data_IF_810813357001
#
_entry.id   IF_810813357001
#
_cell.length_a   1.000
_cell.length_b   1.000
_cell.length_c   1.000
_cell.angle_alpha   90.00
_cell.angle_beta   90.00
_cell.angle_gamma   90.00
#
_symmetry.space_group_name_H-M   'P 1'
#
loop_
_entity.id
_entity.type
_entity.pdbx_description
1 polymer ?
#
# COMPACT_ATOMS: atom_id res chain seq x y z
N UNK A 1 7.66 4.86 11.20
CA UNK A 1 7.34 6.43 9.95
C UNK A 1 6.01 5.92 10.09
N UNK A 2 4.74 6.92 10.42
CA UNK A 2 3.36 6.66 10.09
C UNK A 2 2.42 7.46 9.30
N UNK A 3 1.79 6.82 8.70
CA UNK A 3 0.11 8.33 7.85
C UNK A 3 -0.73 8.51 9.29
N UNK A 4 -1.36 7.73 9.81
CA UNK A 4 -2.47 8.15 10.76
C UNK A 4 -2.44 7.79 12.18
N UNK A 5 -1.52 8.83 12.39
CA UNK A 5 -0.44 9.10 13.92
C UNK A 5 -1.47 9.49 14.96
N UNK A 6 -2.79 10.07 14.92
CA UNK A 6 -3.96 10.40 15.65
C UNK A 6 -4.85 9.23 15.79
N UNK A 7 -5.02 8.51 14.49
CA UNK A 7 -5.76 7.01 14.83
C UNK A 7 -5.10 6.31 15.59
N UNK A 8 -3.31 6.33 15.22
CA UNK A 8 -3.02 4.92 16.29
C UNK A 8 -3.16 5.29 17.91
N UNK A 9 -2.90 6.72 17.88
CA UNK A 9 -2.91 7.48 19.88
C UNK A 9 -4.09 7.05 20.57
N UNK A 10 -5.09 6.84 19.41
CA UNK A 10 -6.58 6.81 20.06
C UNK A 10 -6.77 5.44 20.12
N UNK A 11 -6.08 4.59 19.73
CA UNK A 11 -6.22 3.18 19.95
C UNK A 11 -7.01 2.41 18.88
N UNK A 12 -7.51 3.14 17.49
CA UNK A 12 -7.98 2.79 16.31
C UNK A 12 -7.41 2.03 15.27
N UNK A 13 -8.08 1.11 15.23
CA UNK A 13 -7.57 -0.22 14.16
C UNK A 13 -7.69 0.07 12.46
N UNK A 14 -8.23 1.31 12.42
CA UNK A 14 -8.56 1.54 10.79
C UNK A 14 -8.52 3.19 10.57
N UNK A 15 -9.46 3.77 11.34
CA UNK A 15 -9.78 5.56 10.79
C UNK A 15 -8.91 5.84 11.53
N UNK A 16 -8.94 7.66 11.36
CA UNK A 16 -8.74 8.70 12.23
C UNK A 16 -9.73 8.96 13.05
N UNK A 17 -9.21 9.96 13.80
CA UNK A 17 -9.44 10.24 15.15
C UNK A 17 -10.83 10.87 14.68
N UNK A 18 -11.59 11.93 13.96
CA UNK A 18 -12.64 12.03 13.16
C UNK A 18 -13.62 10.85 12.18
N UNK A 19 -13.28 9.77 12.03
CA UNK A 19 -14.28 8.65 11.93
C UNK A 19 -13.19 7.99 10.41
N UNK A 20 -12.76 8.90 9.77
CA UNK A 20 -11.95 8.86 8.36
C UNK A 20 -10.95 7.68 7.89
N UNK A 21 -11.77 7.23 6.64
CA UNK A 21 -10.81 5.73 6.60
C UNK A 21 -9.66 6.02 5.37
N UNK A 22 -8.78 6.38 6.00
CA UNK A 22 -7.60 7.18 4.37
C UNK A 22 -7.34 6.21 3.49
N UNK A 23 -7.37 4.82 3.60
CA UNK A 23 -7.38 3.80 2.55
C UNK A 23 -8.49 3.91 1.65
N UNK A 24 -9.69 4.42 1.84
CA UNK A 24 -10.64 4.94 1.40
C UNK A 24 -10.46 6.68 0.35
N UNK A 25 -9.71 7.26 0.99
CA UNK A 25 -10.33 8.77 0.93
C UNK A 25 -8.97 9.35 -0.35
N UNK A 26 -8.74 9.05 -1.29
CA UNK A 26 -7.84 9.37 -2.37
C UNK A 26 -8.55 9.71 -3.79
N UNK A 27 -9.55 9.45 -3.84
CA UNK A 27 -10.40 9.88 -5.08
C UNK A 27 -10.57 11.49 -4.53
N UNK A 28 -10.76 11.99 -5.75
CA UNK A 28 -10.98 13.34 -5.35
C UNK A 28 -10.27 14.13 -5.32
N UNK A 29 -10.17 15.91 -6.23
CA UNK A 29 -9.44 17.02 -5.74
C UNK A 29 -9.11 17.36 -4.14
N UNK A 30 -8.26 17.86 -4.29
CA UNK A 30 -7.99 18.60 -2.55
C UNK A 30 -9.64 18.85 -1.95
N UNK A 31 -9.70 18.31 -0.54
CA UNK A 31 -11.19 18.83 -0.04
C UNK A 31 -10.65 19.88 1.09
N UNK A 32 -9.61 20.61 0.94
CA UNK A 32 -8.77 21.12 2.39
C UNK A 32 -8.53 20.70 3.09
N UNK A 33 -9.27 21.36 4.63
CA UNK A 33 -9.00 20.99 5.84
C UNK A 33 -9.20 19.67 6.33
N UNK A 34 -9.90 18.88 5.29
CA UNK A 34 -11.00 18.05 5.64
C UNK A 34 -9.90 16.47 5.43
N UNK A 35 -8.96 16.79 4.77
CA UNK A 35 -7.98 15.54 4.50
C UNK A 35 -6.61 16.08 4.64
N UNK A 36 -6.17 16.41 5.39
CA UNK A 36 -4.42 16.95 5.70
C UNK A 36 -3.51 15.85 4.88
N UNK A 37 -3.36 14.51 5.61
CA UNK A 37 -2.50 13.45 5.25
C UNK A 37 -2.17 13.34 3.72
N UNK A 38 -3.98 12.77 3.05
CA UNK A 38 -3.68 12.53 1.82
C UNK A 38 -3.07 14.04 0.69
N UNK A 39 -3.59 14.51 1.24
CA UNK A 39 -3.22 16.02 0.50
C UNK A 39 -1.89 16.58 0.60
N UNK A 40 -1.08 16.11 1.80
CA UNK A 40 0.48 16.07 1.94
C UNK A 40 0.99 15.23 1.09
N UNK A 41 0.62 14.21 1.11
CA UNK A 41 1.24 13.12 0.39
C UNK A 41 1.14 13.63 -1.25
N UNK A 42 0.07 14.29 -1.97
CA UNK A 42 -0.17 14.29 -2.93
C UNK A 42 0.72 15.56 -3.32
N UNK A 43 0.67 16.45 -2.63
CA UNK A 43 1.94 17.51 -2.55
C UNK A 43 3.35 17.31 -2.21
N UNK A 44 3.66 16.69 -1.89
CA UNK A 44 5.04 16.01 -1.84
C UNK A 44 5.30 15.28 -3.37
N UNK A 45 4.67 14.25 -3.37
CA UNK A 45 5.03 13.88 -5.21
C UNK A 45 4.57 15.47 -6.20
N UNK A 46 3.74 15.80 -5.99
CA UNK A 46 3.95 17.56 -6.86
C UNK A 46 4.97 18.12 -7.10
N UNK A 47 5.63 18.09 -5.72
CA UNK A 47 6.75 18.72 -5.23
C UNK A 47 8.27 18.06 -5.83
N UNK A 48 7.89 16.82 -5.63
CA UNK A 48 9.14 15.96 -6.16
C UNK A 48 9.09 15.98 -8.02
N UNK A 49 7.82 16.00 -8.74
CA UNK A 49 8.23 16.47 -10.35
C UNK A 49 8.48 17.68 -10.39
N UNK A 50 8.33 18.68 -10.03
CA UNK A 50 9.01 20.31 -9.73
C UNK A 50 10.15 19.53 -9.98
N UNK A 51 10.81 19.08 -9.06
CA UNK A 51 11.67 18.96 -8.76
C UNK A 51 12.77 18.06 -10.24
N UNK A 52 11.98 17.28 -10.73
CA UNK A 52 12.22 16.50 -11.96
C UNK A 52 13.05 15.30 -11.57
N UNK A 53 12.62 14.94 -10.07
CA UNK A 53 12.83 13.61 -9.43
C UNK A 53 11.23 12.46 -9.75
N UNK A 54 11.81 11.63 -10.72
CA UNK A 54 10.89 10.77 -10.89
C UNK A 54 10.40 9.38 -9.57
N UNK A 55 9.38 9.70 -9.49
CA UNK A 55 8.65 8.47 -8.35
C UNK A 55 8.47 6.91 -9.33
N UNK A 56 9.69 6.32 -9.16
CA UNK A 56 9.74 4.78 -9.72
C UNK A 56 8.85 4.11 -8.54
N UNK A 57 8.71 4.01 -7.46
CA UNK A 57 7.74 2.93 -6.67
C UNK A 57 6.79 3.17 -5.57
N UNK A 58 5.32 3.23 -5.58
CA UNK A 58 4.95 3.62 -4.57
C UNK A 58 4.27 2.42 -3.74
N UNK A 59 4.89 2.25 -2.50
CA UNK A 59 4.31 1.71 -1.54
C UNK A 59 3.22 1.90 -0.37
N UNK A 60 2.53 1.32 -0.26
CA UNK A 60 0.96 1.37 0.34
C UNK A 60 1.28 0.16 1.64
N UNK A 61 1.62 0.23 2.74
CA UNK A 61 1.60 -0.99 3.96
C UNK A 61 0.68 -0.83 4.77
N UNK A 62 -0.01 -2.01 4.67
CA UNK A 62 -1.02 -2.44 5.82
C UNK A 62 -1.16 -3.84 6.52
N UNK A 63 -2.07 -4.08 7.54
CA UNK A 63 -2.13 -5.09 8.17
C UNK A 63 -3.54 -5.72 7.21
N UNK A 64 -3.31 -7.16 7.37
CA UNK A 64 -4.45 -8.11 6.91
C UNK A 64 -4.91 -9.47 7.62
N UNK A 65 -5.95 -8.84 8.73
CA UNK A 65 -6.38 -9.83 9.82
C UNK A 65 -6.51 -11.27 9.39
N UNK A 66 -6.64 -11.56 8.12
CA UNK A 66 -7.62 -13.31 7.85
C UNK A 66 -6.77 -13.93 7.04
N UNK A 67 -5.53 -12.93 6.24
CA UNK A 67 -4.96 -13.73 5.75
C UNK A 67 -3.32 -14.17 6.20
N UNK A 68 -2.86 -15.46 5.99
CA UNK A 68 -1.63 -15.70 6.40
C UNK A 68 -0.70 -14.87 5.33
N UNK A 69 0.81 -14.66 5.79
CA UNK A 69 1.64 -14.37 4.97
C UNK A 69 1.74 -13.31 4.46
N UNK A 70 2.97 -12.75 3.78
CA UNK A 70 3.21 -11.43 3.01
C UNK A 70 2.61 -11.38 1.63
N UNK A 71 2.13 -10.56 1.28
CA UNK A 71 1.85 -10.99 -0.55
C UNK A 71 1.27 -9.19 -0.69
N UNK A 72 1.53 -8.85 -2.28
CA UNK A 72 1.41 -7.25 -2.57
C UNK A 72 0.35 -7.02 -3.60
N UNK A 73 -0.37 -6.37 -3.33
CA UNK A 73 -1.29 -6.19 -4.39
C UNK A 73 -1.05 -5.17 -5.72
N UNK A 74 -0.76 -5.16 -6.90
CA UNK A 74 -0.96 -4.15 -7.82
C UNK A 74 -2.06 -3.92 -8.13
N UNK A 75 -2.12 -2.58 -9.36
CA UNK A 75 -3.31 -1.86 -9.97
C UNK A 75 -3.62 -2.48 -11.58
N UNK A 76 -3.25 -3.34 -11.73
CA UNK A 76 -3.19 -4.00 -13.19
C UNK A 76 -1.47 -4.85 -14.19
N UNK A 77 -2.23 -5.41 -14.53
CA UNK A 77 -1.37 -5.85 -15.80
C UNK A 77 -1.18 -4.66 -16.73
N UNK A 78 -0.02 -4.14 -16.62
CA UNK A 78 0.81 -2.97 -17.50
C UNK A 78 0.95 -3.99 -19.06
N UNK A 79 1.06 -3.78 -20.03
CA UNK A 79 1.84 -3.94 -21.30
C UNK A 79 3.07 -3.74 -21.20
N UNK A 80 3.86 -3.72 -20.62
CA UNK A 80 5.54 -3.66 -20.11
C UNK A 80 6.05 -4.52 -19.20
N UNK A 81 5.10 -5.10 -18.56
CA UNK A 81 5.53 -6.02 -17.09
C UNK A 81 6.53 -5.41 -16.22
N UNK A 82 6.59 -4.34 -16.09
CA UNK A 82 7.50 -3.40 -14.83
C UNK A 82 7.23 -3.44 -13.70
N UNK A 83 5.25 -3.90 -13.51
CA UNK A 83 4.99 -4.11 -12.32
C UNK A 83 4.80 -5.81 -11.83
N UNK A 84 5.72 -6.51 -12.55
CA UNK A 84 5.82 -7.91 -11.66
C UNK A 84 7.17 -7.58 -11.26
N UNK A 85 8.36 -6.90 -11.74
CA UNK A 85 9.56 -6.86 -10.99
C UNK A 85 9.53 -6.82 -9.59
N UNK A 86 9.27 -5.79 -9.07
CA UNK A 86 8.92 -5.49 -7.99
C UNK A 86 8.46 -6.72 -6.54
N UNK A 87 7.24 -7.00 -7.18
CA UNK A 87 6.64 -8.55 -6.28
C UNK A 87 7.98 -9.69 -6.92
N UNK A 88 8.37 -9.96 -7.60
CA UNK A 88 9.40 -11.10 -7.89
C UNK A 88 10.41 -10.63 -6.89
N UNK A 89 10.94 -9.54 -7.11
CA UNK A 89 12.17 -9.23 -5.97
C UNK A 89 12.04 -9.46 -4.51
N UNK A 90 10.53 -8.95 -4.66
CA UNK A 90 9.93 -9.16 -2.52
C UNK A 90 9.76 -10.70 -2.54
N UNK A 91 9.37 -11.36 -3.61
CA UNK A 91 9.50 -12.85 -3.04
C UNK A 91 10.86 -13.48 -2.88
N UNK A 92 11.57 -13.05 -4.07
CA UNK A 92 13.08 -13.79 -3.25
C UNK A 92 13.68 -13.25 -2.37
N UNK A 93 13.26 -11.66 -1.77
CA UNK A 93 13.99 -10.85 -0.58
C UNK A 93 13.21 -11.72 1.05
N UNK A 94 12.25 -11.57 0.49
CA UNK A 94 11.26 -12.00 1.63
C UNK A 94 10.81 -12.99 1.48
N UNK A 95 11.42 -14.44 2.79
CA UNK A 95 10.64 -15.48 3.09
C UNK A 95 9.49 -15.95 3.47
N UNK A 96 8.55 -15.14 3.72
CA UNK A 96 7.25 -14.60 3.79
C UNK A 96 6.53 -14.16 2.92
N UNK A 97 7.28 -14.03 1.55
CA UNK A 97 6.14 -13.97 0.15
C UNK A 97 6.47 -14.87 -0.50
N UNK A 98 5.36 -15.12 -1.61
CA UNK A 98 5.35 -15.73 -2.63
C UNK A 98 4.77 -14.93 -3.94
N UNK A 99 5.72 -15.18 -4.93
CA UNK A 99 5.39 -14.58 -6.30
C UNK A 99 3.68 -14.79 -6.57
N UNK A 100 3.58 -15.94 -6.70
CA UNK A 100 2.31 -16.58 -6.90
C UNK A 100 0.84 -16.02 -6.03
N UNK A 101 1.27 -15.22 -4.77
CA UNK A 101 0.26 -15.16 -4.00
C UNK A 101 -0.21 -13.48 -3.49
N UNK A 102 0.68 -12.95 -4.97
CA UNK A 102 0.86 -11.75 -5.31
C UNK A 102 -0.62 -11.52 -6.38
N UNK A 103 -1.72 -10.29 -5.97
CA UNK A 103 -2.64 -10.13 -6.94
C UNK A 103 -2.30 -8.98 -7.71
N UNK A 104 -2.77 -8.92 -9.07
CA UNK A 104 -2.81 -7.70 -10.21
C UNK A 104 -4.25 -7.27 -10.69
N UNK A 105 -5.16 -7.46 -9.59
CA UNK A 105 -6.22 -7.11 -10.35
C UNK A 105 -6.72 -5.97 -9.06
N UNK A 106 -7.49 -5.18 -10.17
CA UNK A 106 -7.86 -4.11 -9.46
C UNK A 106 -9.49 -4.12 -9.38
N UNK A 107 -9.89 -4.34 -7.80
CA UNK A 107 -11.91 -4.47 -8.17
C UNK A 107 -12.05 -3.10 -7.85
N UNK A 108 -12.96 -3.00 -8.46
CA UNK A 108 -13.80 -1.59 -8.37
C UNK A 108 -13.89 -0.80 -6.94
N UNK A 109 -14.54 -1.73 -6.25
CA UNK A 109 -13.96 -1.24 -4.75
C UNK A 109 -12.69 -0.63 -4.22
N UNK A 110 -11.89 -1.03 -4.84
CA UNK A 110 -10.51 -0.53 -4.62
C UNK A 110 -9.81 0.71 -5.59
N UNK A 111 -10.95 1.05 -6.42
CA UNK A 111 -10.29 2.27 -7.44
C UNK A 111 -10.69 3.14 -6.56
N UNK A 112 -10.84 3.38 -5.32
CA UNK A 112 -10.35 4.68 -4.85
C UNK A 112 -8.83 5.02 -3.36
N UNK A 113 -8.87 3.17 -3.86
CA UNK A 113 -6.94 3.37 -2.57
C UNK A 113 -6.05 4.49 -3.26
N UNK A 114 -4.76 4.41 -2.53
CA UNK A 114 -3.82 5.19 -2.92
C UNK A 114 -3.23 4.84 -3.63
N UNK A 115 -3.17 2.87 -3.78
CA UNK A 115 -1.91 2.40 -4.91
C UNK A 115 -2.27 2.43 -6.47
N UNK A 116 -4.01 2.78 -6.31
CA UNK A 116 -5.05 3.16 -7.32
C UNK A 116 -5.06 4.43 -7.99
N UNK A 117 -4.52 5.65 -7.02
CA UNK A 117 -4.92 6.73 -7.58
C UNK A 117 -3.46 7.03 -7.95
N UNK A 118 -2.18 6.58 -6.91
CA UNK A 118 -0.88 6.81 -7.87
C UNK A 118 -0.43 5.99 -8.91
N UNK A 119 -1.03 4.94 -9.23
CA UNK A 119 -1.20 4.52 -10.67
C UNK A 119 -1.70 5.31 -11.31
N UNK A 120 -3.09 5.13 -11.54
CA UNK A 120 -3.86 5.90 -12.67
C UNK A 120 -3.76 7.26 -12.52
N UNK A 121 -3.53 8.23 -11.98
CA UNK A 121 -3.50 9.88 -11.78
C UNK A 121 -2.36 10.07 -12.35
N UNK A 122 -1.01 9.26 -11.63
CA UNK A 122 -0.21 9.60 -11.40
C UNK A 122 1.20 9.18 -12.07
N UNK A 123 0.74 8.11 -12.58
CA UNK A 123 1.31 7.51 -13.79
C UNK A 123 2.96 6.19 -13.17
N UNK A 124 2.65 6.07 -11.67
CA UNK A 124 3.35 5.61 -11.23
C UNK A 124 2.95 4.08 -11.53
N UNK A 125 3.51 3.16 -12.70
CA UNK A 125 3.16 1.92 -12.80
C UNK A 125 3.07 1.20 -11.76
N UNK A 126 4.56 1.10 -11.10
CA UNK A 126 4.97 0.08 -9.68
C UNK A 126 4.17 0.62 -8.83
N UNK A 127 2.90 0.48 -8.75
CA UNK A 127 2.23 1.41 -7.38
C UNK A 127 1.54 0.16 -6.82
N UNK A 128 1.56 -0.28 -5.21
CA UNK A 128 1.55 -1.76 -4.92
C UNK A 128 0.83 -1.41 -3.05
N UNK A 129 -0.07 -2.26 -2.87
CA UNK A 129 -0.52 -2.49 -1.70
C UNK A 129 0.26 -3.75 -0.87
N UNK A 130 1.19 -3.64 0.22
CA UNK A 130 1.85 -4.46 0.80
C UNK A 130 1.24 -4.79 2.28
N UNK A 131 0.58 -6.18 2.31
CA UNK A 131 -0.34 -6.59 3.38
C UNK A 131 0.75 -7.61 3.84
N UNK A 132 0.74 -7.36 5.64
CA UNK A 132 1.49 -8.31 6.16
C UNK A 132 0.45 -8.66 7.51
N UNK A 133 0.66 -9.87 7.61
CA UNK A 133 -0.23 -10.76 8.12
C UNK A 133 -0.33 -10.13 10.05
N UNK A 134 -1.79 -10.25 10.06
CA UNK A 134 -1.59 -10.42 11.80
C UNK A 134 -1.51 -11.70 12.28
N UNK A 135 -1.96 -12.69 11.45
CA UNK A 135 -2.12 -14.00 12.30
C UNK A 135 -0.80 -15.02 11.40
N UNK A 136 0.19 -14.30 11.29
CA UNK A 136 1.75 -14.59 10.82
C UNK A 136 1.40 -15.47 9.90
N UNK A 137 2.72 -16.49 9.54
CA UNK A 137 3.14 -16.87 8.26
C UNK A 137 2.54 -18.61 8.63
N UNK A 138 2.41 -19.17 7.59
CA UNK A 138 2.13 -20.22 7.33
C UNK A 138 2.94 -21.52 5.98
N UNK A 139 4.66 -20.74 5.91
CA UNK A 139 5.14 -21.13 5.22
C UNK A 139 6.36 -20.91 5.67
N UNK A 140 7.40 -21.29 5.13
CA UNK A 140 9.37 -20.99 5.65
C UNK A 140 9.37 -20.63 6.88
N UNK A 141 10.42 -20.04 7.41
CA UNK A 141 11.12 -19.61 8.65
C UNK A 141 9.96 -19.28 9.59
N UNK A 142 8.22 -18.63 9.60
CA UNK A 142 7.81 -18.12 9.89
C UNK A 142 6.63 -18.90 9.95
N UNK A 143 6.68 -20.30 9.54
CA UNK A 143 4.96 -21.43 9.79
C UNK A 143 5.13 -21.85 11.15
N UNK A 144 3.45 -20.88 11.36
CA UNK A 144 3.10 -21.43 12.58
C UNK A 144 3.26 -20.26 13.28
N UNK A 145 3.95 -19.34 12.61
CA UNK A 145 4.46 -17.95 13.95
C UNK A 145 3.85 -16.52 13.91
N UNK A 146 3.69 -16.08 14.77
CA UNK A 146 4.09 -14.93 14.07
C UNK A 146 4.72 -13.91 14.09
N UNK A 147 4.64 -12.59 13.02
CA UNK A 147 5.69 -12.19 13.02
C UNK A 147 6.59 -11.00 14.71
N UNK A 148 7.46 -11.52 14.45
CA UNK A 148 8.21 -10.65 15.88
C UNK A 148 9.50 -9.78 15.42
N UNK A 149 9.91 -8.72 15.82
CA UNK A 149 11.35 -8.09 15.48
C UNK A 149 12.30 -9.15 16.70
N UNK A 150 11.72 -9.99 17.38
CA UNK A 150 12.31 -10.69 18.29
C UNK A 150 13.16 -11.99 17.76
#
# INVERSE_FOLDING_TARGET
PMLNPDGVVAGNSRCCVDGEDLSRSWRGGAKGLRRPVVDSVKRLLEELRKSKTEVALFLEFDVHMRRRNVFCEGCGPSTSGAELIFPKLLSRKCGATKFSECSYNLAGSKAGTARSVMHAKHGIACSYLIYVSQIGGDFGAWEGRHYSTD
#
